data_IF_058860624188
#
_entry.id   IF_058860624188
#
_cell.length_a   1.000
_cell.length_b   1.000
_cell.length_c   1.000
_cell.angle_alpha   90.00
_cell.angle_beta   90.00
_cell.angle_gamma   90.00
#
_symmetry.space_group_name_H-M   'P 1'
#
loop_
_entity.id
_entity.type
_entity.pdbx_description
1 polymer ?
#
# COMPACT_ATOMS: atom_id res chain seq x y z
N UNK A 1 6.54 -7.63 -3.62
CA UNK A 1 7.80 -8.04 -4.73
C UNK A 1 8.71 -7.38 -4.81
N UNK A 2 8.89 -6.37 -5.51
CA UNK A 2 10.01 -5.62 -5.04
C UNK A 2 11.21 -5.55 -3.86
N UNK A 3 10.72 -5.54 -2.75
CA UNK A 3 11.31 -6.09 -1.60
C UNK A 3 12.16 -7.31 -1.68
N UNK A 4 11.25 -8.25 -2.08
CA UNK A 4 11.93 -9.99 -2.23
C UNK A 4 12.64 -9.74 -3.07
N UNK A 5 12.76 -9.50 -4.47
CA UNK A 5 13.80 -9.01 -5.23
C UNK A 5 14.79 -8.12 -4.94
N UNK A 6 15.05 -7.17 -4.28
CA UNK A 6 15.96 -6.38 -3.52
C UNK A 6 17.22 -7.71 -2.25
N UNK A 7 16.37 -8.44 -2.14
CA UNK A 7 16.88 -9.46 -0.65
C UNK A 7 17.40 -10.43 -1.95
N UNK A 8 16.65 -10.82 -3.01
CA UNK A 8 17.75 -11.91 -4.14
C UNK A 8 18.74 -11.52 -4.38
N UNK A 9 19.00 -10.13 -5.01
CA UNK A 9 20.12 -9.12 -5.34
C UNK A 9 21.08 -9.03 -4.00
N UNK A 10 21.11 -9.74 -2.74
CA UNK A 10 22.10 -9.46 -1.96
C UNK A 10 21.87 -7.70 -1.50
N UNK A 11 20.97 -7.17 -2.08
CA UNK A 11 21.00 -5.72 -1.60
C UNK A 11 19.98 -5.61 -0.23
N UNK A 12 20.68 -5.48 0.98
CA UNK A 12 20.27 -5.65 2.16
C UNK A 12 20.20 -3.81 2.64
N UNK A 13 21.46 -3.08 2.48
CA UNK A 13 21.63 -1.89 2.57
C UNK A 13 20.34 -1.03 2.22
N UNK A 14 19.71 -0.21 3.00
CA UNK A 14 18.74 0.89 2.52
C UNK A 14 18.99 2.42 2.95
N UNK A 15 19.28 2.68 1.75
CA UNK A 15 19.53 4.43 1.38
C UNK A 15 18.64 4.87 -0.26
N UNK A 16 17.95 5.56 -0.12
CA UNK A 16 17.04 6.42 -1.02
C UNK A 16 17.90 5.88 -2.65
N UNK A 17 19.04 5.87 -2.55
CA UNK A 17 19.82 5.64 -3.95
C UNK A 17 19.76 4.28 -4.08
N UNK A 18 19.56 3.13 -3.37
CA UNK A 18 19.99 1.98 -3.50
C UNK A 18 18.22 1.54 -4.25
N UNK A 19 17.38 2.30 -3.29
CA UNK A 19 15.90 1.77 -3.39
C UNK A 19 15.84 1.95 -4.80
N UNK A 20 15.90 3.52 -5.50
CA UNK A 20 15.72 4.23 -6.45
C UNK A 20 16.22 2.65 -7.75
N UNK A 21 17.32 2.28 -7.09
CA UNK A 21 18.40 1.35 -7.97
C UNK A 21 17.60 0.05 -8.58
N UNK A 22 16.86 -0.10 -7.47
CA UNK A 22 15.99 -1.56 -7.35
C UNK A 22 14.84 -1.22 -7.73
N UNK A 23 14.47 -0.19 -7.63
CA UNK A 23 12.67 0.03 -8.02
C UNK A 23 13.06 0.28 -9.46
N UNK A 24 13.97 0.71 -10.35
CA UNK A 24 14.25 0.67 -11.58
C UNK A 24 14.49 -0.56 -12.31
N UNK A 25 15.44 -1.70 -11.61
CA UNK A 25 15.98 -2.56 -12.48
C UNK A 25 14.79 -3.24 -12.15
N UNK A 26 14.12 -3.97 -11.13
CA UNK A 26 12.74 -4.30 -11.00
C UNK A 26 11.56 -4.60 -12.29
N UNK A 27 11.45 -3.08 -12.59
CA UNK A 27 10.65 -2.21 -13.43
C UNK A 27 11.00 -2.96 -14.47
N UNK A 28 12.37 -2.70 -15.27
CA UNK A 28 12.80 -2.91 -16.59
C UNK A 28 12.88 -4.84 -16.38
N UNK A 29 13.15 -5.48 -15.66
CA UNK A 29 13.23 -6.90 -15.48
C UNK A 29 11.92 -7.71 -15.94
N UNK A 30 10.82 -7.22 -14.58
CA UNK A 30 9.82 -7.77 -15.15
C UNK A 30 8.47 -7.00 -15.39
N UNK A 31 8.99 -5.45 -16.07
CA UNK A 31 8.03 -4.97 -17.12
C UNK A 31 6.51 -5.21 -16.68
N UNK A 32 6.36 -4.95 -15.20
CA UNK A 32 4.43 -5.08 -14.45
C UNK A 32 3.88 -4.35 -15.28
N UNK A 33 2.93 -5.16 -16.11
CA UNK A 33 1.90 -4.22 -16.72
C UNK A 33 1.02 -3.51 -16.06
N UNK A 34 0.82 -2.23 -16.05
CA UNK A 34 0.57 -0.72 -16.13
C UNK A 34 -0.89 -1.27 -15.59
N UNK A 35 -1.24 -1.27 -14.27
CA UNK A 35 -2.29 -1.29 -13.86
C UNK A 35 -3.43 0.12 -14.46
N UNK A 36 -4.52 -0.18 -14.75
CA UNK A 36 -5.16 0.88 -14.95
C UNK A 36 -5.93 1.37 -13.69
N UNK A 37 -5.67 2.93 -13.80
CA UNK A 37 -6.24 3.70 -12.76
C UNK A 37 -7.73 3.58 -12.67
N UNK A 38 -8.22 3.37 -11.17
CA UNK A 38 -9.81 2.60 -10.80
C UNK A 38 -10.68 3.67 -11.75
N UNK A 39 -11.82 3.46 -12.53
CA UNK A 39 -13.00 4.75 -13.28
C UNK A 39 -13.30 5.16 -11.22
N UNK A 40 -14.28 6.52 -11.85
CA UNK A 40 -14.77 7.10 -10.89
C UNK A 40 -15.74 6.54 -9.73
N UNK A 41 -16.43 5.30 -10.75
CA UNK A 41 -17.54 4.64 -9.78
C UNK A 41 -16.64 3.88 -8.76
N UNK A 42 -15.37 3.10 -8.59
CA UNK A 42 -14.66 2.67 -8.30
C UNK A 42 -14.07 3.24 -7.00
N UNK A 43 -13.80 4.35 -7.82
CA UNK A 43 -13.21 5.33 -6.04
C UNK A 43 -14.00 5.86 -5.18
N UNK A 44 -15.28 6.76 -5.51
CA UNK A 44 -16.39 6.80 -4.98
C UNK A 44 -16.72 5.72 -3.93
N UNK A 45 -17.03 4.56 -4.99
CA UNK A 45 -17.33 3.45 -3.86
C UNK A 45 -15.76 3.07 -2.67
N UNK A 46 -14.79 3.25 -2.90
CA UNK A 46 -13.40 3.01 -2.05
C UNK A 46 -13.75 3.75 -0.84
N UNK A 47 -14.32 5.38 -1.28
CA UNK A 47 -13.73 6.35 -0.55
C UNK A 47 -15.12 5.92 0.66
N UNK A 48 -16.52 5.42 0.31
CA UNK A 48 -17.69 5.04 1.46
C UNK A 48 -16.94 3.81 1.97
N UNK A 49 -16.38 3.21 1.81
CA UNK A 49 -15.83 2.14 2.06
C UNK A 49 -14.78 2.22 3.31
N UNK A 50 -13.76 2.97 2.94
CA UNK A 50 -12.95 3.80 4.22
C UNK A 50 -13.95 4.75 5.55
N UNK A 51 -14.74 5.37 4.65
CA UNK A 51 -15.45 6.18 5.45
C UNK A 51 -15.99 5.32 6.55
N UNK A 52 -16.32 4.10 6.21
CA UNK A 52 -17.67 2.78 6.79
C UNK A 52 -16.52 2.27 8.34
N UNK A 53 -15.39 1.86 7.89
CA UNK A 53 -14.27 1.37 8.29
C UNK A 53 -14.12 2.46 9.70
N UNK A 54 -14.11 3.95 8.93
CA UNK A 54 -13.57 4.84 10.19
C UNK A 54 -14.73 5.21 11.62
N UNK A 55 -15.61 4.99 10.86
CA UNK A 55 -17.34 5.15 11.86
C UNK A 55 -17.20 3.98 13.23
N UNK A 56 -16.70 2.89 12.03
CA UNK A 56 -17.37 1.81 13.09
C UNK A 56 -16.17 1.51 14.01
N UNK A 57 -14.84 2.05 13.64
CA UNK A 57 -13.59 1.90 14.69
C UNK A 57 -13.77 3.08 15.66
N UNK A 58 -14.19 4.16 15.71
CA UNK A 58 -15.14 4.99 16.58
C UNK A 58 -15.91 4.96 17.54
N UNK A 59 -16.93 4.14 16.71
CA UNK A 59 -18.18 3.20 17.68
C UNK A 59 -17.29 2.55 18.51
N UNK A 60 -16.43 1.77 18.14
CA UNK A 60 -16.19 0.30 18.82
C UNK A 60 -15.13 1.39 19.89
N UNK A 61 -14.46 1.99 19.93
CA UNK A 61 -13.22 3.10 20.76
C UNK A 61 -14.59 4.04 21.79
N UNK A 62 -15.61 4.59 21.75
CA UNK A 62 -16.52 4.85 22.15
C UNK A 62 -17.39 4.00 23.46
N UNK A 63 -17.70 2.60 22.55
CA UNK A 63 -18.32 1.72 23.86
C UNK A 63 -17.14 1.03 24.32
N UNK A 64 -15.94 1.33 24.23
CA UNK A 64 -14.79 0.78 25.27
C UNK A 64 -14.74 1.86 26.18
N UNK A 65 -14.88 3.62 26.15
CA UNK A 65 -14.41 4.57 26.98
C UNK A 65 -15.75 4.38 28.20
N UNK A 66 -17.29 4.17 27.31
CA UNK A 66 -18.16 3.72 28.89
C UNK A 66 -18.00 2.80 29.52
N UNK A 67 -17.38 1.44 29.08
CA UNK A 67 -17.14 0.65 29.62
C UNK A 67 -15.92 0.45 31.20
N UNK A 68 -14.88 1.75 30.75
CA UNK A 68 -14.05 2.25 31.77
C UNK A 68 -14.59 2.99 33.29
#
# INVERSE_FOLDING_TARGET
RVRCFAQAMGKHAKTDAIDAAVIAHFADAVRPEARALPDEETRIFADLVARRRQIIAMMVAERQRDKR
#
